data_IF_139540447269
#
_entry.id   IF_139540447269
#
_cell.length_a   1.000
_cell.length_b   1.000
_cell.length_c   1.000
_cell.angle_alpha   90.00
_cell.angle_beta   90.00
_cell.angle_gamma   90.00
#
_symmetry.space_group_name_H-M   'P 1'
#
loop_
_entity.id
_entity.type
_entity.pdbx_description
1 polymer ?
#
# COMPACT_ATOMS: atom_id res chain seq x y z
N UNK A 1 -3.95 47.02 2.20
CA UNK A 1 -2.64 46.81 2.34
C UNK A 1 -2.21 45.63 2.11
N UNK A 2 -1.83 45.54 0.22
CA UNK A 2 -1.36 44.32 0.50
C UNK A 2 0.46 43.98 1.27
N UNK A 3 0.55 43.02 2.30
CA UNK A 3 1.86 42.66 2.55
C UNK A 3 2.79 42.26 1.22
N UNK A 4 3.75 42.87 0.95
CA UNK A 4 4.96 43.03 0.31
C UNK A 4 5.45 41.70 1.23
N UNK A 5 5.46 40.44 1.24
CA UNK A 5 6.62 39.58 1.15
C UNK A 5 7.63 40.23 0.93
N UNK A 6 8.84 40.29 1.87
CA UNK A 6 10.21 40.51 1.39
C UNK A 6 10.95 39.54 0.55
N UNK A 7 11.30 39.63 -0.89
CA UNK A 7 11.96 38.76 -1.80
C UNK A 7 13.34 38.22 -1.07
N UNK A 8 13.64 37.20 -0.52
CA UNK A 8 14.22 36.56 -0.50
C UNK A 8 13.91 35.52 -2.01
N UNK A 9 14.46 35.35 -2.58
CA UNK A 9 15.06 34.90 -4.26
C UNK A 9 14.13 33.64 -4.25
N UNK A 10 13.46 33.45 -4.81
CA UNK A 10 12.67 32.26 -5.03
C UNK A 10 13.53 31.44 -5.74
N UNK A 11 14.25 30.56 -5.45
CA UNK A 11 14.82 29.82 -7.13
C UNK A 11 14.47 29.30 -7.90
N UNK A 12 12.86 28.69 -7.37
CA UNK A 12 11.83 28.43 -8.31
C UNK A 12 10.81 28.89 -8.46
N UNK A 13 10.10 29.15 -9.32
CA UNK A 13 9.11 29.97 -9.83
C UNK A 13 7.51 28.63 -10.49
N UNK A 14 6.80 28.12 -9.68
CA UNK A 14 5.72 27.56 -10.06
C UNK A 14 4.45 28.25 -11.11
N UNK A 15 4.12 27.99 -12.45
CA UNK A 15 3.03 28.45 -12.77
C UNK A 15 2.07 27.60 -13.50
N UNK A 16 0.73 27.71 -13.01
CA UNK A 16 -0.22 27.02 -13.41
C UNK A 16 -1.23 27.40 -14.27
N UNK A 17 -1.97 26.88 -15.24
CA UNK A 17 -3.10 27.58 -15.80
C UNK A 17 -4.17 26.04 -16.22
N UNK A 18 -5.85 26.32 -15.27
CA UNK A 18 -7.17 25.76 -15.82
C UNK A 18 -7.32 25.89 -16.51
N UNK A 19 -8.04 25.59 -17.46
CA UNK A 19 -8.72 26.01 -18.31
C UNK A 19 -10.05 24.49 -18.43
N UNK A 20 -11.37 25.28 -18.66
CA UNK A 20 -12.02 24.32 -18.81
C UNK A 20 -12.91 23.75 -19.89
N UNK A 21 -12.62 22.98 -20.74
CA UNK A 21 -13.17 22.64 -22.23
C UNK A 21 -13.95 21.29 -22.28
N UNK A 22 -14.99 21.48 -22.96
CA UNK A 22 -15.89 20.51 -23.00
C UNK A 22 -16.17 19.41 -22.01
N UNK A 23 -16.26 20.08 -20.84
CA UNK A 23 -17.21 19.48 -19.63
C UNK A 23 -15.56 18.87 -18.84
N UNK A 24 -14.61 19.01 -19.00
CA UNK A 24 -12.92 18.38 -19.11
C UNK A 24 -12.07 19.53 -18.22
N UNK A 25 -11.41 19.57 -17.40
CA UNK A 25 -10.16 20.51 -17.10
C UNK A 25 -9.09 19.68 -17.75
N UNK A 26 -8.46 21.05 -18.51
CA UNK A 26 -6.95 21.43 -19.17
C UNK A 26 -5.88 21.67 -17.84
N UNK A 27 -4.98 21.11 -17.66
CA UNK A 27 -3.98 21.97 -16.89
C UNK A 27 -2.82 22.32 -17.08
N UNK A 28 -2.24 22.83 -17.55
CA UNK A 28 -1.13 23.57 -17.37
C UNK A 28 -0.64 23.62 -16.74
N UNK A 29 0.93 23.20 -15.99
CA UNK A 29 1.88 23.42 -15.10
C UNK A 29 3.32 23.50 -15.57
N UNK A 30 4.00 24.83 -15.26
CA UNK A 30 5.29 25.21 -15.69
C UNK A 30 6.16 25.03 -14.40
N UNK A 31 7.78 24.47 -14.36
CA UNK A 31 8.19 24.94 -12.92
C UNK A 31 9.65 25.68 -14.24
N UNK A 32 9.84 26.64 -13.59
CA UNK A 32 11.16 27.75 -13.78
C UNK A 32 12.28 27.57 -12.62
N UNK A 33 13.55 27.52 -12.77
CA UNK A 33 14.51 27.57 -12.33
C UNK A 33 14.63 29.31 -12.80
N UNK A 34 14.66 30.36 -11.79
CA UNK A 34 14.66 31.82 -11.99
C UNK A 34 15.61 32.04 -11.74
N UNK A 35 17.11 31.52 -11.56
CA UNK A 35 18.27 31.95 -11.28
C UNK A 35 18.84 31.55 -13.15
N UNK A 36 18.81 30.40 -13.29
CA UNK A 36 18.85 30.10 -14.75
C UNK A 36 18.38 30.78 -15.88
N UNK A 37 16.96 31.17 -15.43
CA UNK A 37 16.51 31.86 -16.11
C UNK A 37 15.81 30.69 -17.17
N UNK A 38 15.60 29.10 -16.95
CA UNK A 38 15.13 28.09 -17.97
C UNK A 38 14.14 27.56 -17.46
N UNK A 39 13.02 26.86 -18.27
CA UNK A 39 12.19 26.03 -17.85
C UNK A 39 13.06 24.23 -17.66
N UNK A 40 12.43 24.39 -16.24
CA UNK A 40 13.10 22.78 -15.52
C UNK A 40 11.82 21.52 -15.99
N UNK A 41 10.59 22.22 -16.60
CA UNK A 41 9.47 21.22 -16.32
C UNK A 41 7.87 21.60 -17.07
N UNK A 42 7.88 20.78 -17.84
CA UNK A 42 6.82 21.26 -18.76
C UNK A 42 5.37 20.25 -18.29
N UNK A 43 4.19 20.29 -18.32
CA UNK A 43 3.59 19.18 -17.79
C UNK A 43 1.69 19.64 -18.76
N UNK A 44 1.27 18.83 -19.15
CA UNK A 44 -0.17 19.34 -19.71
C UNK A 44 -1.14 18.01 -19.26
N UNK A 45 -2.24 18.30 -18.51
CA UNK A 45 -2.91 17.07 -18.63
C UNK A 45 -4.49 17.37 -19.53
N UNK A 46 -5.58 16.34 -19.49
CA UNK A 46 -6.84 16.60 -20.00
C UNK A 46 -7.39 15.78 -18.67
N UNK A 47 -8.21 16.19 -17.81
CA UNK A 47 -9.20 15.61 -17.09
C UNK A 47 -10.20 15.48 -16.70
N UNK A 48 -11.81 14.74 -16.45
CA UNK A 48 -12.88 14.91 -15.93
C UNK A 48 -12.60 15.66 -14.55
N UNK A 49 -13.26 16.72 -14.12
CA UNK A 49 -13.28 17.49 -13.08
C UNK A 49 -12.81 16.95 -11.60
N UNK A 50 -13.66 15.88 -11.53
CA UNK A 50 -13.48 14.91 -10.30
C UNK A 50 -11.99 14.64 -9.83
N UNK A 51 -11.27 14.50 -10.69
CA UNK A 51 -9.62 14.01 -10.78
C UNK A 51 -9.00 15.09 -10.31
N UNK A 52 -9.22 16.27 -10.31
CA UNK A 52 -8.23 17.30 -10.25
C UNK A 52 -6.76 17.25 -8.77
N UNK A 53 -7.85 16.57 -7.94
CA UNK A 53 -7.11 16.44 -6.64
C UNK A 53 -5.24 15.57 -7.32
N UNK A 54 -5.89 14.28 -8.10
CA UNK A 54 -5.14 13.48 -8.54
C UNK A 54 -4.09 13.97 -9.41
N UNK A 55 -4.18 15.01 -10.48
CA UNK A 55 -3.27 15.87 -11.29
C UNK A 55 -2.44 16.88 -10.45
N UNK A 56 -2.76 17.34 -8.93
CA UNK A 56 -2.57 17.92 -8.31
C UNK A 56 -1.25 17.13 -7.51
N UNK A 57 -1.02 15.78 -7.14
CA UNK A 57 -0.53 14.92 -7.26
C UNK A 57 0.33 14.62 -7.80
N UNK A 58 0.21 14.19 -8.88
CA UNK A 58 1.57 13.92 -10.24
C UNK A 58 1.79 15.13 -10.45
N UNK A 59 1.35 16.47 -10.53
CA UNK A 59 2.28 17.41 -10.71
C UNK A 59 3.39 17.55 -9.45
N UNK A 60 3.24 17.16 -8.30
CA UNK A 60 4.16 17.56 -7.22
C UNK A 60 5.16 16.08 -7.36
N UNK A 61 4.55 14.94 -7.63
CA UNK A 61 5.71 14.35 -7.79
C UNK A 61 6.60 14.46 -9.07
N UNK A 62 6.28 15.17 -9.80
CA UNK A 62 7.10 15.34 -11.29
C UNK A 62 8.43 16.54 -10.62
N UNK A 63 7.81 17.64 -9.78
CA UNK A 63 8.13 18.41 -9.04
C UNK A 63 9.22 18.11 -8.70
N UNK A 64 8.98 17.18 -7.54
CA UNK A 64 9.59 16.60 -6.17
C UNK A 64 10.95 15.76 -6.87
N UNK A 65 10.49 14.82 -8.07
CA UNK A 65 11.69 13.82 -8.82
C UNK A 65 12.65 14.82 -9.14
N UNK A 66 12.11 16.17 -10.07
CA UNK A 66 12.93 17.18 -10.47
C UNK A 66 13.87 18.22 -9.57
N UNK A 67 13.59 17.86 -8.55
CA UNK A 67 14.15 18.84 -7.56
C UNK A 67 15.22 18.15 -7.34
N UNK A 68 14.63 16.74 -6.84
CA UNK A 68 15.70 15.82 -5.62
C UNK A 68 16.52 14.83 -6.27
N UNK A 69 15.75 14.25 -7.26
CA UNK A 69 15.82 13.17 -8.31
C UNK A 69 15.34 12.26 -7.81
N UNK A 70 14.89 12.35 -6.57
CA UNK A 70 14.31 10.60 -6.38
C UNK A 70 12.86 10.85 -6.73
N UNK A 71 11.97 9.19 -6.83
CA UNK A 71 10.72 8.95 -6.88
C UNK A 71 9.77 9.78 -5.77
N UNK A 72 9.15 10.79 -6.52
CA UNK A 72 7.23 10.96 -5.90
C UNK A 72 6.82 10.29 -5.15
N UNK A 73 5.88 10.29 -4.16
CA UNK A 73 4.93 9.81 -3.12
C UNK A 73 3.62 9.98 -2.90
N UNK A 74 3.53 11.43 -3.61
CA UNK A 74 2.31 12.36 -3.60
C UNK A 74 0.93 11.81 -4.07
N UNK A 75 1.22 10.96 -5.32
CA UNK A 75 0.23 10.07 -6.11
C UNK A 75 -0.03 8.83 -5.40
N UNK A 76 -0.10 8.46 -4.07
CA UNK A 76 -0.04 7.18 -3.57
C UNK A 76 -1.02 7.18 -2.48
N UNK A 77 -1.91 5.80 -2.19
CA UNK A 77 -3.20 5.61 -1.48
C UNK A 77 -2.45 4.97 -0.18
N UNK A 78 -3.25 5.09 0.97
CA UNK A 78 -3.03 4.59 2.07
C UNK A 78 -4.23 3.27 2.34
N UNK A 79 -3.92 2.39 2.51
CA UNK A 79 -4.99 1.60 3.31
C UNK A 79 -5.28 1.14 4.47
N UNK A 80 -6.37 0.90 5.30
CA UNK A 80 -6.65 0.94 6.72
C UNK A 80 -7.04 0.25 7.15
N UNK A 81 -7.47 0.06 7.91
CA UNK A 81 -8.59 -0.51 9.25
C UNK A 81 -9.48 0.92 9.77
N UNK A 82 -10.43 1.30 9.43
CA UNK A 82 -11.04 1.98 10.12
C UNK A 82 -12.14 1.46 11.27
N UNK A 83 -12.01 1.68 12.68
CA UNK A 83 -13.08 1.27 13.58
C UNK A 83 -13.87 2.26 13.91
N UNK A 84 -15.15 1.60 13.94
CA UNK A 84 -16.26 2.70 14.31
C UNK A 84 -16.86 1.98 15.55
N UNK A 85 -17.60 3.06 16.41
CA UNK A 85 -19.04 2.31 17.63
C UNK A 85 -18.28 2.17 18.78
N UNK A 86 -19.17 2.18 19.36
CA UNK A 86 -18.67 1.67 21.00
C UNK A 86 -17.57 1.02 21.57
N UNK A 87 -16.09 1.21 22.39
CA UNK A 87 -15.39 -0.36 22.68
C UNK A 87 -16.01 -1.07 22.77
N UNK A 88 -17.28 -1.61 22.66
CA UNK A 88 -17.10 -3.02 23.31
C UNK A 88 -18.13 -3.73 21.98
N UNK A 89 -18.49 -2.87 21.06
CA UNK A 89 -18.68 -3.32 19.62
C UNK A 89 -18.16 -2.60 18.50
N UNK A 90 -16.87 -2.85 18.50
CA UNK A 90 -16.43 -2.09 17.42
C UNK A 90 -16.39 -2.94 16.10
N UNK A 91 -16.77 -1.68 15.15
CA UNK A 91 -17.26 -2.40 13.60
C UNK A 91 -15.75 -1.73 12.89
N UNK A 92 -15.35 -3.10 12.14
CA UNK A 92 -13.87 -2.64 11.67
C UNK A 92 -14.62 -2.86 10.05
N UNK A 93 -13.83 -1.66 9.72
CA UNK A 93 -13.76 -1.96 7.78
C UNK A 93 -12.43 -1.66 7.30
N UNK A 94 -12.30 -2.23 5.91
CA UNK A 94 -10.73 -1.89 4.95
C UNK A 94 -11.22 -0.79 4.15
N UNK A 95 -10.95 -0.54 4.29
CA UNK A 95 -11.15 1.40 4.25
C UNK A 95 -9.47 1.68 3.33
N UNK A 96 -9.82 2.42 2.12
CA UNK A 96 -8.07 3.48 1.25
C UNK A 96 -8.74 5.03 1.10
N UNK A 97 -7.76 5.51 0.95
CA UNK A 97 -7.47 6.98 1.18
C UNK A 97 -6.55 7.67 0.42
N UNK A 98 -6.72 8.88 0.03
CA UNK A 98 -5.30 9.10 -0.67
C UNK A 98 -4.46 9.28 0.84
N UNK A 99 -3.41 9.56 0.16
CA UNK A 99 -2.11 9.71 1.56
C UNK A 99 -2.49 11.27 1.98
N UNK A 100 -2.88 12.06 1.58
CA UNK A 100 -3.57 13.67 2.28
C UNK A 100 -5.11 13.15 2.82
N UNK A 101 -5.13 12.06 3.22
CA UNK A 101 -6.37 11.77 3.73
C UNK A 101 -7.85 12.03 2.83
N UNK A 102 -7.84 12.39 1.46
CA UNK A 102 -9.10 12.57 1.41
C UNK A 102 -9.50 11.10 0.43
N UNK A 103 -10.46 11.22 -0.33
CA UNK A 103 -11.18 10.46 -1.03
C UNK A 103 -11.01 9.01 -0.37
N UNK A 104 -11.19 9.29 1.18
CA UNK A 104 -12.06 7.81 1.65
C UNK A 104 -12.77 7.09 0.97
N UNK A 105 -12.75 5.86 0.83
CA UNK A 105 -13.66 4.90 0.42
C UNK A 105 -13.27 3.35 1.11
N UNK A 106 -14.59 2.57 1.90
CA UNK A 106 -14.92 1.25 2.43
C UNK A 106 -14.66 0.40 1.16
N UNK A 107 -14.40 -0.49 1.88
CA UNK A 107 -13.69 -1.51 1.07
C UNK A 107 -14.40 -2.72 1.14
N UNK A 108 -14.90 -2.94 2.55
CA UNK A 108 -15.68 -4.08 3.26
C UNK A 108 -17.02 -2.87 4.22
N UNK A 109 -18.19 -3.96 4.22
CA UNK A 109 -19.14 -3.64 5.02
C UNK A 109 -19.38 -3.62 5.92
N UNK A 110 -18.07 -4.21 6.58
CA UNK A 110 -18.41 -4.27 8.55
C UNK A 110 -18.66 -5.26 9.09
N UNK A 111 -19.05 -6.53 8.52
CA UNK A 111 -19.83 -7.54 9.19
C UNK A 111 -18.82 -8.57 9.47
N UNK A 112 -17.51 -8.04 9.39
CA UNK A 112 -16.49 -9.51 9.47
C UNK A 112 -15.67 -8.26 10.19
N UNK A 113 -14.72 -8.75 11.38
CA UNK A 113 -13.15 -8.77 11.35
C UNK A 113 -12.30 -8.49 10.59
N UNK A 114 -11.53 -7.55 10.47
CA UNK A 114 -10.84 -6.89 9.42
C UNK A 114 -9.79 -6.65 9.74
N UNK A 115 -8.19 -7.09 9.49
CA UNK A 115 -6.74 -6.83 9.94
C UNK A 115 -5.84 -7.10 9.21
N UNK A 116 -4.97 -5.89 9.81
CA UNK A 116 -3.57 -5.97 8.98
C UNK A 116 -3.47 -6.09 7.14
N UNK A 117 -3.75 -5.01 6.79
CA UNK A 117 -4.08 -4.64 5.17
C UNK A 117 -2.38 -4.30 4.86
N UNK A 118 -2.38 -5.07 3.51
CA UNK A 118 -0.87 -4.60 3.19
C UNK A 118 -1.32 -4.37 1.10
N UNK A 119 -0.77 -3.61 0.86
CA UNK A 119 -0.56 -3.49 -0.97
C UNK A 119 0.59 -4.69 -1.57
N UNK A 120 0.13 -4.73 -2.88
CA UNK A 120 1.25 -5.28 -3.45
C UNK A 120 1.80 -3.79 -3.78
N UNK A 121 3.28 -4.49 -3.71
CA UNK A 121 4.55 -3.57 -4.25
C UNK A 121 4.53 -3.07 -6.12
N UNK A 122 3.76 -3.84 -6.88
CA UNK A 122 3.59 -3.22 -7.76
C UNK A 122 2.36 -3.05 -8.70
N UNK A 123 1.43 -3.20 -8.12
CA UNK A 123 0.05 -3.37 -8.76
C UNK A 123 -1.27 -3.07 -7.69
N UNK A 124 -2.63 -3.04 -7.78
CA UNK A 124 -3.30 -2.75 -7.12
C UNK A 124 -3.98 -3.55 -6.19
N UNK A 125 -3.55 -4.75 -5.69
CA UNK A 125 -3.38 -5.77 -5.51
C UNK A 125 -3.88 -5.89 -3.84
N UNK A 126 -4.58 -5.89 -2.80
CA UNK A 126 -4.40 -5.89 -1.32
C UNK A 126 -4.48 -7.19 -0.30
N UNK A 127 -3.64 -8.08 0.04
CA UNK A 127 -4.09 -8.90 0.93
C UNK A 127 -4.28 -8.41 2.31
N UNK A 128 -5.21 -8.96 3.20
CA UNK A 128 -5.59 -8.85 4.16
C UNK A 128 -6.19 -10.12 5.40
N UNK A 129 -6.07 -10.24 6.67
CA UNK A 129 -7.03 -11.19 7.62
C UNK A 129 -8.06 -10.75 7.25
N UNK A 130 -9.29 -11.68 7.13
CA UNK A 130 -10.85 -11.38 7.51
C UNK A 130 -11.29 -12.76 8.14
N UNK A 131 -12.06 -12.63 9.34
CA UNK A 131 -12.80 -13.49 10.38
C UNK A 131 -14.10 -13.97 9.52
N UNK A 132 -14.13 -14.29 8.28
CA UNK A 132 -15.07 -14.62 7.70
C UNK A 132 -15.74 -16.20 8.06
N UNK A 133 -16.91 -15.99 8.70
CA UNK A 133 -17.43 -17.38 9.00
C UNK A 133 -17.20 -17.96 10.35
N UNK A 134 -16.30 -16.47 10.92
CA UNK A 134 -15.47 -16.83 12.51
C UNK A 134 -14.19 -18.27 12.52
N UNK A 135 -13.71 -17.83 10.75
CA UNK A 135 -12.38 -18.72 10.53
C UNK A 135 -11.24 -17.15 10.30
N UNK A 136 -10.32 -17.31 11.03
CA UNK A 136 -9.40 -16.56 9.83
C UNK A 136 -8.40 -16.72 8.91
N UNK A 137 -8.74 -16.10 7.82
CA UNK A 137 -8.16 -16.49 6.58
C UNK A 137 -7.60 -14.91 6.29
N UNK A 138 -6.66 -15.28 4.79
CA UNK A 138 -6.08 -14.53 4.28
C UNK A 138 -6.83 -14.55 3.10
N UNK A 139 -6.84 -13.21 3.09
CA UNK A 139 -7.74 -12.69 2.03
C UNK A 139 -6.97 -11.92 0.53
N UNK A 140 -6.95 -12.24 -0.79
CA UNK A 140 -6.18 -10.86 -1.69
C UNK A 140 -7.81 -10.19 -2.48
N UNK A 141 -7.18 -9.01 -2.56
CA UNK A 141 -8.54 -8.02 -2.80
C UNK A 141 -7.93 -6.71 -3.94
N UNK A 142 -8.45 -7.46 -5.09
CA UNK A 142 -8.00 -5.90 -6.90
C UNK A 142 -8.75 -4.80 -6.05
N UNK A 143 -8.54 -4.41 -5.83
CA UNK A 143 -8.97 -3.00 -5.86
C UNK A 143 -10.05 -1.84 -6.95
N UNK A 144 -9.23 -2.18 -8.28
CA UNK A 144 -9.44 -1.74 -9.33
C UNK A 144 -10.71 -2.63 -9.50
N UNK A 145 -11.28 -3.55 -9.50
CA UNK A 145 -12.52 -4.38 -10.18
C UNK A 145 -13.40 -4.70 -8.72
N UNK A 146 -12.70 -4.83 -7.35
CA UNK A 146 -13.72 -5.34 -6.20
C UNK A 146 -13.35 -6.86 -6.26
N UNK A 147 -12.53 -7.61 -6.82
CA UNK A 147 -12.83 -9.09 -6.98
C UNK A 147 -11.93 -9.22 -5.61
N UNK A 148 -12.91 -10.45 -4.81
CA UNK A 148 -12.13 -10.74 -3.44
C UNK A 148 -11.77 -12.08 -3.49
N UNK A 149 -10.82 -13.18 -3.01
CA UNK A 149 -10.67 -14.27 -3.09
C UNK A 149 -10.06 -14.80 -2.07
N UNK A 150 -10.16 -15.87 -1.46
CA UNK A 150 -9.47 -16.29 -0.21
C UNK A 150 -7.80 -17.41 -0.56
N UNK A 151 -6.60 -16.49 -0.58
CA UNK A 151 -5.85 -17.08 -0.69
C UNK A 151 -5.46 -18.46 0.08
N UNK A 152 -5.25 -19.31 -0.62
CA UNK A 152 -4.99 -20.78 0.21
C UNK A 152 -6.68 -21.35 0.73
N UNK A 153 -6.98 -22.66 0.26
CA UNK A 153 -8.07 -22.91 1.04
C UNK A 153 -7.76 -23.82 2.49
N UNK A 154 -7.02 -23.58 3.48
CA UNK A 154 -5.71 -24.70 4.14
C UNK A 154 -6.82 -25.31 5.07
N UNK A 155 -6.94 -26.67 5.90
CA UNK A 155 -7.66 -26.79 6.85
C UNK A 155 -7.25 -25.81 8.61
N UNK A 156 -6.30 -24.99 8.61
CA UNK A 156 -5.68 -24.14 9.67
C UNK A 156 -5.78 -22.78 9.34
N UNK A 157 -5.19 -21.85 10.29
CA UNK A 157 -5.35 -20.98 10.57
C UNK A 157 -4.17 -19.99 9.78
N UNK A 158 -4.68 -19.07 8.47
CA UNK A 158 -3.39 -18.21 8.35
C UNK A 158 -3.84 -16.84 8.57
N UNK A 159 -2.22 -16.39 8.96
CA UNK A 159 -2.26 -14.68 9.42
C UNK A 159 -1.14 -14.20 9.15
N UNK A 160 -1.00 -13.24 9.01
CA UNK A 160 0.28 -12.12 9.25
C UNK A 160 0.93 -11.80 7.31
N UNK A 161 -0.33 -12.00 6.38
CA UNK A 161 0.59 -11.98 4.76
C UNK A 161 0.84 -10.72 4.52
N UNK A 162 2.43 -10.89 4.02
CA UNK A 162 3.11 -10.06 3.23
C UNK A 162 3.12 -10.27 1.90
N UNK A 163 3.43 -9.56 1.28
CA UNK A 163 3.88 -9.78 -0.39
C UNK A 163 5.82 -9.34 -0.44
N UNK A 164 6.10 -10.51 -1.44
CA UNK A 164 7.40 -10.49 -1.99
C UNK A 164 7.67 -8.83 -2.49
N UNK A 165 8.88 -8.24 -2.70
CA UNK A 165 9.50 -7.40 -3.14
C UNK A 165 8.33 -7.19 -4.70
N UNK A 166 8.86 -8.55 -5.15
CA UNK A 166 8.28 -8.19 -6.58
C UNK A 166 6.48 -8.46 -7.03
N UNK A 167 6.31 -8.44 -6.10
CA UNK A 167 4.69 -8.59 -5.87
C UNK A 167 3.77 -10.07 -6.50
N UNK A 168 4.97 -11.09 -6.55
CA UNK A 168 4.53 -12.41 -7.18
C UNK A 168 4.24 -13.21 -6.49
N UNK A 169 4.51 -13.34 -5.28
CA UNK A 169 4.23 -14.02 -3.68
C UNK A 169 3.52 -13.49 -2.83
N UNK A 170 3.21 -14.08 -2.21
CA UNK A 170 2.38 -13.44 -1.03
C UNK A 170 3.33 -14.89 0.59
N UNK A 171 3.79 -14.29 1.17
CA UNK A 171 4.25 -14.83 2.19
C UNK A 171 3.21 -14.34 3.87
N UNK A 172 3.21 -15.65 4.64
CA UNK A 172 2.37 -15.96 5.63
C UNK A 172 2.40 -17.05 6.59
N UNK A 173 2.19 -16.88 7.77
CA UNK A 173 1.97 -17.73 8.96
C UNK A 173 0.63 -18.90 8.41
N UNK A 174 0.66 -20.24 8.92
CA UNK A 174 -0.05 -20.80 8.60
C UNK A 174 -0.04 -21.82 10.26
N UNK A 175 -0.74 -21.76 10.87
CA UNK A 175 -0.83 -23.00 11.91
C UNK A 175 -2.19 -23.74 12.10
N UNK A 176 -1.44 -25.06 12.10
CA UNK A 176 -2.34 -26.53 12.26
C UNK A 176 -1.82 -27.13 13.40
N UNK A 177 -2.53 -28.07 13.73
CA UNK A 177 -1.99 -29.06 14.72
C UNK A 177 -1.05 -28.33 16.10
N UNK A 178 -1.69 -27.27 16.88
CA UNK A 178 -0.70 -26.83 17.79
C UNK A 178 0.77 -26.14 17.33
N UNK A 179 0.76 -26.16 15.94
CA UNK A 179 2.01 -25.99 15.48
C UNK A 179 2.09 -24.73 14.48
N UNK A 180 3.09 -23.88 14.32
CA UNK A 180 2.80 -22.58 13.36
C UNK A 180 4.22 -22.37 12.26
N UNK A 181 4.23 -22.56 10.85
CA UNK A 181 4.84 -22.63 10.11
C UNK A 181 5.11 -21.48 9.33
N UNK A 182 6.02 -21.08 8.35
CA UNK A 182 6.06 -20.30 7.42
C UNK A 182 5.56 -20.40 6.22
N UNK A 183 4.56 -20.28 4.90
CA UNK A 183 4.33 -20.45 4.15
C UNK A 183 4.52 -19.18 2.82
N UNK A 184 4.75 -19.72 1.45
CA UNK A 184 4.38 -18.77 0.25
C UNK A 184 3.72 -19.11 -0.28
N UNK A 185 3.13 -18.56 -1.06
CA UNK A 185 1.87 -18.65 -2.34
C UNK A 185 2.32 -17.85 -3.50
N UNK A 186 2.66 -18.44 -4.35
CA UNK A 186 2.82 -17.63 -5.67
C UNK A 186 1.14 -17.62 -6.43
N UNK A 187 0.82 -15.95 -6.65
CA UNK A 187 -0.44 -15.82 -7.26
C UNK A 187 -1.15 -16.29 -8.09
N UNK A 188 -0.17 -16.70 -8.73
CA UNK A 188 -0.17 -16.46 -10.56
C UNK A 188 -0.89 -18.50 -10.60
N UNK A 189 -0.07 -18.99 -9.81
CA UNK A 189 -0.26 -20.72 -10.35
C UNK A 189 -0.83 -21.07 -9.42
N UNK A 190 -0.84 -19.87 -7.83
CA UNK A 190 -1.35 -20.49 -6.48
C UNK A 190 -0.64 -21.97 -5.91
N UNK A 191 0.45 -22.02 -6.36
CA UNK A 191 1.53 -23.55 -5.47
C UNK A 191 1.92 -22.61 -4.21
N UNK A 192 1.74 -23.59 -2.99
CA UNK A 192 1.68 -23.02 -1.70
C UNK A 192 3.24 -24.25 -1.69
N UNK A 193 4.52 -23.48 -0.57
CA UNK A 193 5.24 -23.81 -0.43
C UNK A 193 5.72 -23.49 1.30
N UNK A 194 5.92 -24.82 1.52
CA UNK A 194 6.56 -24.98 3.60
C UNK A 194 7.83 -24.05 3.26
N UNK A 195 8.40 -22.92 4.11
CA UNK A 195 10.07 -22.37 4.13
C UNK A 195 10.11 -22.45 5.39
N UNK A 196 9.14 -22.78 6.75
CA UNK A 196 9.89 -23.29 7.73
C UNK A 196 9.30 -24.80 8.10
N UNK A 197 10.35 -25.56 8.54
CA UNK A 197 9.92 -27.04 9.22
C UNK A 197 10.46 -26.94 10.48
N UNK A 198 9.96 -26.35 11.65
CA UNK A 198 10.45 -26.93 13.22
C UNK A 198 9.36 -26.73 14.40
N UNK A 199 9.39 -27.60 15.24
CA UNK A 199 8.55 -28.15 16.21
C UNK A 199 7.72 -26.56 16.88
N UNK A 200 8.75 -25.68 16.34
CA UNK A 200 8.56 -24.14 17.25
C UNK A 200 7.58 -23.56 16.47
N UNK A 201 6.68 -22.51 17.18
CA UNK A 201 5.90 -21.52 16.55
C UNK A 201 6.83 -20.74 16.00
N UNK A 202 6.79 -20.95 14.50
CA UNK A 202 7.24 -19.43 13.58
C UNK A 202 6.15 -18.91 13.05
N UNK A 203 6.56 -17.15 13.00
CA UNK A 203 5.27 -16.38 13.05
C UNK A 203 5.40 -15.37 12.22
N UNK A 204 4.86 -14.42 11.47
CA UNK A 204 5.10 -13.10 11.56
C UNK A 204 5.78 -12.58 10.08
N UNK A 205 6.31 -13.24 9.07
CA UNK A 205 7.09 -13.22 8.19
C UNK A 205 7.45 -12.10 7.44
N UNK A 206 8.44 -11.74 7.17
CA UNK A 206 8.35 -10.67 5.99
C UNK A 206 9.92 -10.85 5.43
N UNK A 207 9.71 -10.43 4.00
CA UNK A 207 10.77 -10.39 3.19
C UNK A 207 11.85 -8.86 3.53
N UNK A 208 13.08 -9.01 3.51
CA UNK A 208 13.54 -7.99 3.01
C UNK A 208 13.61 -7.32 1.63
N UNK A 209 13.52 -5.98 1.36
CA UNK A 209 13.38 -4.75 0.26
C UNK A 209 13.99 -5.87 -1.07
N UNK A 210 14.88 -6.59 -0.83
CA UNK A 210 15.85 -7.04 -2.26
C UNK A 210 14.95 -8.05 -2.97
N UNK A 211 14.70 -9.02 -1.41
CA UNK A 211 13.82 -10.29 -1.61
C UNK A 211 14.93 -11.33 -1.22
N UNK A 212 15.97 -11.42 -0.89
CA UNK A 212 16.82 -12.05 -0.60
C UNK A 212 16.61 -12.71 0.58
N UNK A 213 16.29 -12.16 2.03
CA UNK A 213 15.81 -12.67 2.90
C UNK A 213 14.30 -12.69 3.52
N UNK A 214 14.21 -13.81 4.54
CA UNK A 214 12.99 -13.53 5.19
C UNK A 214 13.40 -13.28 6.88
N UNK A 215 12.76 -12.74 7.44
CA UNK A 215 12.89 -12.50 8.83
C UNK A 215 11.54 -12.58 9.16
N UNK A 216 11.58 -13.24 10.43
CA UNK A 216 9.94 -13.94 11.34
C UNK A 216 10.64 -14.28 12.81
N UNK A 217 9.42 -14.32 12.98
CA UNK A 217 9.90 -14.63 14.84
C UNK A 217 9.31 -16.08 15.01
N UNK A 218 10.47 -16.48 16.09
CA UNK A 218 10.35 -18.44 16.44
C UNK A 218 10.56 -18.28 17.99
N UNK A 219 10.34 -19.17 19.06
CA UNK A 219 10.59 -19.87 19.65
C UNK A 219 11.63 -20.64 20.38
N UNK A 220 12.00 -20.64 18.94
CA UNK A 220 13.21 -21.79 19.00
C UNK A 220 14.00 -22.53 20.02
N UNK A 221 14.64 -20.87 20.68
CA UNK A 221 15.78 -20.37 21.48
C UNK A 221 15.28 -20.53 22.91
N UNK A 222 13.92 -21.46 23.10
CA UNK A 222 13.00 -21.35 24.03
C UNK A 222 12.07 -20.17 24.92
N UNK A 223 12.04 -18.98 23.81
CA UNK A 223 11.53 -17.78 24.23
C UNK A 223 11.18 -16.90 22.67
N UNK A 224 10.28 -15.63 22.22
CA UNK A 224 10.01 -15.51 21.04
C UNK A 224 11.45 -14.33 20.54
N UNK A 225 11.94 -14.64 19.54
CA UNK A 225 13.07 -14.02 19.03
C UNK A 225 13.01 -13.73 17.46
N UNK A 226 13.62 -12.97 16.95
CA UNK A 226 13.77 -12.63 15.45
C UNK A 226 14.74 -13.32 14.62
N UNK A 227 14.72 -14.42 14.04
CA UNK A 227 15.46 -15.24 13.25
C UNK A 227 15.33 -14.22 11.93
N UNK A 228 16.80 -14.52 11.16
CA UNK A 228 16.97 -14.13 9.44
C UNK A 228 16.81 -15.42 8.94
N UNK A 229 16.82 -16.15 7.70
CA UNK A 229 17.18 -17.26 6.70
C UNK A 229 16.93 -16.46 5.44
N UNK A 230 17.93 -17.22 4.32
CA UNK A 230 17.51 -16.78 3.22
C UNK A 230 16.24 -17.19 2.51
N UNK A 231 15.68 -16.60 1.57
CA UNK A 231 14.45 -16.71 0.75
C UNK A 231 14.57 -17.89 -0.44
N UNK A 232 15.37 -18.01 -0.58
CA UNK A 232 16.05 -19.65 -1.53
C UNK A 232 16.15 -20.76 -0.80
#
# INVERSE_FOLDING_TARGET
>A
TPHESSAASDVYKRQGKVTAVNEKLKVEFRLWDVLAGREMLALAFTTVPSNWRRVGHIITDKVYQRLTGEKGYFDTRIIYVSEEGPKTQRIKKLAIMDQDGFNTKYLTLGNELVLTPRFNPTNQMVTYLSYFRNLPRVYLLDIETGIQEVVGDFPGMTFAPRFSPDGKKIIMSFAKDGNSDIYTMDIENRIVERITNHPSIDTSPSYSPDGKFITFNSDRSGYQQIYVMKSD
#
